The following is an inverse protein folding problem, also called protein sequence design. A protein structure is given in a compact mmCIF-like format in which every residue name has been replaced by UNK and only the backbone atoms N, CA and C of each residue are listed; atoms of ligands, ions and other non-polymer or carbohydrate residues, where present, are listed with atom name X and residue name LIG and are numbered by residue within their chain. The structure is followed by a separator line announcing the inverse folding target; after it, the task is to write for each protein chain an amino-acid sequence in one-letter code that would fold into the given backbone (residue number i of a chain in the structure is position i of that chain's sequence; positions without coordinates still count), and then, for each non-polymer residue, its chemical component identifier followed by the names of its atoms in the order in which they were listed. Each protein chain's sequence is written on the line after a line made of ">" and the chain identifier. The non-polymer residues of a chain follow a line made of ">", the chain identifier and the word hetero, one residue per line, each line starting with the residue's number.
data_IF_184847391871
#
_entry.id   IF_184847391871
#
_cell.length_a   1.000
_cell.length_b   1.000
_cell.length_c   1.000
_cell.angle_alpha   90.00
_cell.angle_beta   90.00
_cell.angle_gamma   90.00
#
_symmetry.space_group_name_H-M   'P 1'
#
loop_
_entity.id
_entity.type
_entity.pdbx_description
1 polymer ?
#
# COMPACT_ATOMS: atom_id res chain seq x y z
N UNK A 1 13.38 -4.57 13.13
CA UNK A 1 11.85 -4.63 12.77
C UNK A 1 12.33 -3.08 12.00
N UNK A 2 12.31 -2.86 11.15
CA UNK A 2 12.56 -1.72 9.91
C UNK A 2 12.33 -0.55 10.75
N UNK A 3 12.78 0.53 10.78
CA UNK A 3 13.26 1.98 11.25
C UNK A 3 12.24 2.66 10.00
N UNK A 4 12.11 1.97 8.42
CA UNK A 4 11.61 2.72 7.99
C UNK A 4 10.48 3.27 8.02
N UNK A 5 9.57 2.39 8.55
CA UNK A 5 7.89 3.19 8.46
C UNK A 5 7.57 3.88 9.92
N UNK A 6 9.06 3.74 10.62
CA UNK A 6 8.58 4.83 11.87
C UNK A 6 9.00 6.34 11.64
N UNK A 7 10.15 6.12 11.08
CA UNK A 7 10.36 7.10 10.38
C UNK A 7 10.30 8.04 9.12
N UNK A 8 9.16 7.94 8.63
CA UNK A 8 8.23 8.25 7.89
C UNK A 8 7.57 9.08 8.13
N UNK A 9 7.65 10.73 8.05
CA UNK A 9 7.12 11.75 8.44
C UNK A 9 5.95 12.20 8.22
N UNK A 10 5.16 11.18 7.40
CA UNK A 10 3.87 11.18 7.26
C UNK A 10 3.70 10.28 6.32
N UNK A 11 2.77 9.46 6.45
CA UNK A 11 1.99 8.43 5.57
C UNK A 11 0.93 8.94 4.76
N UNK A 12 0.27 8.52 3.88
CA UNK A 12 -0.08 9.15 2.94
C UNK A 12 -1.68 8.99 3.06
N UNK A 13 -2.29 9.86 2.96
CA UNK A 13 -3.84 9.71 4.00
C UNK A 13 -4.65 8.94 2.86
N UNK A 14 -4.17 8.92 1.00
CA UNK A 14 -4.97 8.01 0.49
C UNK A 14 -4.71 6.33 0.38
N UNK A 15 -3.92 5.93 1.79
CA UNK A 15 -3.27 5.01 1.17
C UNK A 15 -4.26 3.88 1.98
N UNK A 16 -5.40 3.98 2.76
CA UNK A 16 -6.68 3.39 2.94
C UNK A 16 -7.15 2.71 1.96
N UNK A 17 -7.58 4.02 0.54
CA UNK A 17 -7.71 3.15 -0.59
C UNK A 17 -7.37 2.18 -1.72
N UNK A 18 -6.12 1.46 -1.13
CA UNK A 18 -5.32 0.62 -1.31
C UNK A 18 -6.02 -0.70 -0.50
N UNK A 19 -6.62 -1.71 -1.69
CA UNK A 19 -7.30 -2.43 -1.34
C UNK A 19 -7.43 -3.54 -2.32
N UNK A 20 -7.41 -5.06 -1.90
CA UNK A 20 -7.77 -5.57 -2.92
C UNK A 20 -6.56 -6.80 -2.47
N UNK A 21 -6.11 -8.18 -3.08
CA UNK A 21 -5.00 -9.04 -3.01
C UNK A 21 -4.18 -8.74 -3.46
N UNK A 22 -2.53 -9.19 -2.85
CA UNK A 22 -1.10 -9.11 -2.84
C UNK A 22 -0.55 -10.33 -2.13
N UNK A 23 0.88 -10.62 -2.91
CA UNK A 23 1.02 -12.38 -2.50
C UNK A 23 0.32 -12.98 -1.59
N UNK A 24 -0.86 -13.34 -2.16
CA UNK A 24 -1.92 -14.20 -1.44
C UNK A 24 -2.69 -13.47 -0.01
N UNK A 25 -2.34 -12.44 0.27
CA UNK A 25 -3.11 -11.52 1.16
C UNK A 25 -4.30 -10.84 0.56
N UNK A 26 -5.21 -10.21 1.05
CA UNK A 26 -6.00 -9.52 1.68
C UNK A 26 -5.41 -8.17 2.54
N UNK A 27 -5.52 -7.18 1.38
CA UNK A 27 -4.27 -6.24 2.38
C UNK A 27 -5.29 -5.15 3.13
N UNK A 28 -6.57 -5.21 3.38
CA UNK A 28 -7.63 -4.47 3.93
C UNK A 28 -8.18 -5.16 4.80
N UNK A 29 -7.62 -6.34 5.08
CA UNK A 29 -7.98 -7.56 6.47
C UNK A 29 -6.58 -7.31 7.08
N UNK A 30 -5.81 -7.69 6.74
CA UNK A 30 -4.03 -7.33 7.63
C UNK A 30 -4.78 -6.35 9.03
N UNK A 31 -4.31 -7.28 10.19
CA UNK A 31 -4.74 -6.44 11.51
C UNK A 31 -3.97 -5.95 11.81
N UNK A 32 -2.40 -6.40 11.76
CA UNK A 32 -1.34 -6.04 12.32
C UNK A 32 -0.93 -4.50 11.72
N UNK A 33 -1.03 -3.11 12.24
CA UNK A 33 -0.89 -1.84 11.34
C UNK A 33 0.59 -1.53 10.44
N UNK A 34 1.56 -2.43 10.81
CA UNK A 34 2.94 -2.31 10.11
C UNK A 34 3.07 -3.17 9.08
N UNK A 35 2.04 -4.08 9.23
CA UNK A 35 2.27 -5.42 8.01
C UNK A 35 1.38 -4.76 7.27
N UNK A 36 -0.28 -4.63 7.35
CA UNK A 36 -0.73 -3.61 6.56
C UNK A 36 -0.03 -2.08 5.58
N UNK A 37 1.10 -1.26 6.33
CA UNK A 37 2.09 -0.64 5.76
C UNK A 37 2.72 -0.99 4.92
N UNK A 38 3.06 -2.28 4.97
CA UNK A 38 3.93 -3.22 4.05
C UNK A 38 3.73 -3.98 2.82
N UNK A 39 2.77 -4.19 2.92
CA UNK A 39 1.41 -4.98 2.37
C UNK A 39 0.91 -3.08 0.89
N UNK A 40 0.43 -2.73 1.56
CA UNK A 40 -0.04 -1.48 0.75
C UNK A 40 1.47 -1.31 0.07
N UNK A 41 2.95 -1.00 0.45
CA UNK A 41 3.88 -0.84 -0.29
C UNK A 41 4.28 -2.25 -1.96
N UNK A 42 4.05 -3.28 -1.32
CA UNK A 42 4.07 -4.35 -2.00
C UNK A 42 2.98 -4.27 -3.03
N UNK A 43 1.71 -3.87 -2.90
CA UNK A 43 0.74 -3.85 -3.64
C UNK A 43 1.08 -2.49 -4.75
N UNK A 44 1.45 -1.29 -4.17
CA UNK A 44 1.91 -0.59 -5.47
C UNK A 44 2.68 -1.01 -6.13
N UNK A 45 3.92 -1.72 -5.89
CA UNK A 45 5.23 -2.50 -6.58
C UNK A 45 4.56 -3.58 -7.82
N UNK A 46 3.78 -4.19 -6.91
CA UNK A 46 2.76 -4.95 -7.90
C UNK A 46 2.16 -4.28 -9.26
N UNK A 47 1.20 -3.38 -9.07
CA UNK A 47 0.47 -2.68 -9.88
C UNK A 47 1.38 -2.05 -11.16
N UNK A 48 2.75 -1.68 -10.50
CA UNK A 48 3.54 -0.63 -11.51
C UNK A 48 4.25 -2.17 -12.14
N UNK A 49 4.42 -3.08 -11.66
CA UNK A 49 5.03 -4.40 -12.84
C UNK A 49 4.08 -4.98 -13.37
N UNK A 50 3.11 -4.56 -13.54
CA UNK A 50 2.12 -5.12 -14.09
C UNK A 50 1.29 -4.11 -15.22
N UNK A 51 2.28 -2.88 -15.19
CA UNK A 51 1.91 -1.87 -16.08
C UNK A 51 0.53 -0.49 -16.05
N UNK A 52 0.23 -0.72 -14.64
CA UNK A 52 -0.69 0.14 -14.71
C UNK A 52 -0.48 1.18 -14.82
N UNK A 53 -1.03 2.37 -15.18
CA UNK A 53 -0.59 3.83 -15.14
C UNK A 53 -0.73 4.56 -13.55
N UNK A 54 0.51 5.17 -13.22
CA UNK A 54 0.77 5.85 -11.83
C UNK A 54 -0.52 6.68 -11.31
N UNK A 55 -1.50 7.17 -12.44
CA UNK A 55 -2.29 8.05 -12.33
C UNK A 55 -3.65 6.72 -11.13
N UNK A 56 -4.00 5.59 -11.60
CA UNK A 56 -4.56 4.40 -11.37
C UNK A 56 -4.05 3.99 -9.96
N UNK A 57 -2.32 4.24 -9.81
CA UNK A 57 -1.58 3.56 -8.80
C UNK A 57 -1.73 4.50 -7.00
N UNK A 58 -1.87 5.90 -7.70
CA UNK A 58 -1.85 6.85 -6.69
C UNK A 58 -3.44 6.89 -6.09
N UNK A 59 -4.17 6.62 -6.71
CA UNK A 59 -5.40 6.36 -5.92
C UNK A 59 -5.89 7.67 -5.40
N UNK A 60 -6.34 8.82 -6.27
CA UNK A 60 -7.03 10.52 -6.07
C UNK A 60 -8.22 10.02 -5.63
N UNK A 61 -8.62 10.96 -4.43
CA UNK A 61 -10.13 10.86 -3.93
C UNK A 61 -10.49 12.01 -5.15
N UNK A 62 -11.80 11.28 -5.17
CA UNK A 62 -12.73 12.17 -6.06
C UNK A 62 -13.34 13.07 -5.56
#
# INVERSE_FOLDING_TARGET
>A
MDPHFAQAPRFNPNAALIKGVVCGIRVEEVEHPLMQKIRYLDKLVDELAKGKALEKILRKPA
#
